data_IF_154498660812
#
_entry.id   IF_154498660812
#
_cell.length_a   1.000
_cell.length_b   1.000
_cell.length_c   1.000
_cell.angle_alpha   90.00
_cell.angle_beta   90.00
_cell.angle_gamma   90.00
#
_symmetry.space_group_name_H-M   'P 1'
#
loop_
_entity.id
_entity.type
_entity.pdbx_description
1 polymer ?
#
# COMPACT_ATOMS: atom_id res chain seq x y z
N UNK A 1 20.37 0.61 12.63
CA UNK A 1 20.56 1.74 12.00
C UNK A 1 19.30 1.95 11.46
N UNK A 2 18.28 3.42 11.44
CA UNK A 2 17.32 3.90 10.93
C UNK A 2 17.66 3.79 9.17
N UNK A 3 16.59 3.65 8.53
CA UNK A 3 16.64 3.19 6.69
C UNK A 3 16.25 5.18 6.54
N UNK A 4 16.69 5.30 5.78
CA UNK A 4 15.79 6.97 5.09
C UNK A 4 15.27 6.27 3.92
N UNK A 5 13.90 6.85 3.52
CA UNK A 5 13.25 6.40 2.14
C UNK A 5 14.21 7.52 0.96
N UNK A 6 13.78 6.57 0.10
CA UNK A 6 14.75 7.58 -1.34
C UNK A 6 14.24 9.00 -1.29
N UNK A 7 14.93 9.82 -2.04
CA UNK A 7 14.59 10.96 -2.47
C UNK A 7 12.99 11.28 -3.19
N UNK A 8 12.08 12.25 -2.79
CA UNK A 8 11.25 12.64 -3.30
C UNK A 8 10.92 14.03 -4.83
N UNK A 9 10.66 13.89 -5.88
CA UNK A 9 10.34 14.70 -6.85
C UNK A 9 8.61 15.19 -6.54
N UNK A 10 8.57 16.37 -6.76
CA UNK A 10 7.56 17.09 -6.56
C UNK A 10 7.00 16.59 -8.56
N UNK A 11 5.59 16.65 -8.34
CA UNK A 11 5.25 17.31 -10.39
C UNK A 11 5.17 18.43 -10.46
N UNK A 12 5.21 18.53 -11.66
CA UNK A 12 4.99 19.79 -12.21
C UNK A 12 3.35 20.71 -12.00
N UNK A 13 3.30 21.49 -11.95
CA UNK A 13 1.40 22.17 -11.73
C UNK A 13 0.79 21.59 -12.89
N UNK A 14 1.10 21.06 -13.91
CA UNK A 14 0.48 21.13 -15.40
C UNK A 14 0.10 19.46 -14.46
N UNK A 15 1.21 18.37 -15.04
CA UNK A 15 0.61 17.29 -14.59
C UNK A 15 0.03 17.12 -13.42
N UNK A 16 0.27 17.23 -12.74
CA UNK A 16 -0.33 17.85 -10.73
C UNK A 16 -2.24 18.00 -11.46
N UNK A 17 -2.57 18.66 -12.72
CA UNK A 17 -3.69 19.62 -12.64
C UNK A 17 -4.31 18.13 -13.32
N UNK A 18 -3.91 17.53 -14.31
CA UNK A 18 -4.10 16.39 -15.13
C UNK A 18 -4.12 15.11 -14.36
N UNK A 19 -3.18 14.92 -13.19
CA UNK A 19 -3.42 13.39 -12.32
C UNK A 19 -4.60 13.55 -11.52
N UNK A 20 -4.70 14.75 -10.96
CA UNK A 20 -6.27 15.01 -10.16
C UNK A 20 -7.29 15.30 -10.71
N UNK A 21 -7.62 15.50 -12.06
CA UNK A 21 -8.79 14.86 -12.68
C UNK A 21 -9.21 13.64 -13.24
N UNK A 22 -7.87 12.55 -13.40
CA UNK A 22 -8.52 11.19 -13.31
C UNK A 22 -7.87 10.42 -11.98
N UNK A 23 -7.61 10.63 -11.00
CA UNK A 23 -7.65 10.38 -9.52
C UNK A 23 -8.41 11.06 -8.60
N UNK A 24 -9.58 10.97 -8.84
CA UNK A 24 -10.21 11.81 -8.32
C UNK A 24 -11.18 11.38 -6.96
N UNK A 25 -10.53 10.04 -6.77
CA UNK A 25 -10.58 9.40 -4.81
C UNK A 25 -8.85 10.49 -4.15
N UNK A 26 -7.43 10.68 -5.06
CA UNK A 26 -6.99 11.68 -4.29
C UNK A 26 -7.27 12.92 -4.09
N UNK A 27 -6.67 13.76 -2.85
CA UNK A 27 -6.79 14.87 -2.64
C UNK A 27 -5.60 15.57 -2.21
N UNK A 28 -4.55 14.75 -1.91
CA UNK A 28 -3.15 15.62 -1.42
C UNK A 28 -2.25 15.85 -2.49
N UNK A 29 -1.91 14.67 -4.00
CA UNK A 29 -1.78 15.09 -4.96
C UNK A 29 -0.64 13.78 -4.98
N UNK A 30 0.66 13.73 -6.20
CA UNK A 30 1.38 12.59 -6.25
C UNK A 30 2.75 13.17 -6.35
N UNK A 31 3.81 12.57 -6.72
CA UNK A 31 5.62 12.78 -6.20
C UNK A 31 6.17 11.53 -7.02
N UNK A 32 7.28 11.57 -7.56
CA UNK A 32 8.15 10.80 -7.87
C UNK A 32 9.44 10.16 -7.10
N UNK A 33 8.91 9.12 -6.66
CA UNK A 33 9.72 8.80 -5.79
C UNK A 33 11.16 7.76 -6.08
N UNK A 34 12.28 8.13 -5.41
CA UNK A 34 13.36 7.45 -5.77
C UNK A 34 13.97 7.68 -7.23
N UNK A 35 15.37 6.38 -7.85
CA UNK A 35 15.75 7.12 -9.38
C UNK A 35 14.80 6.37 -10.77
N UNK A 36 13.93 5.24 -10.47
CA UNK A 36 12.71 4.87 -10.54
C UNK A 36 11.83 5.37 -10.61
N UNK A 37 11.85 6.76 -10.13
CA UNK A 37 10.76 7.41 -10.51
C UNK A 37 9.09 7.02 -10.34
N UNK A 38 9.11 5.97 -9.12
CA UNK A 38 7.71 5.70 -8.16
C UNK A 38 6.75 6.45 -8.83
N UNK A 39 5.71 6.58 -9.38
CA UNK A 39 4.53 7.38 -8.86
C UNK A 39 3.56 6.96 -7.84
N UNK A 40 3.79 7.73 -6.78
CA UNK A 40 2.88 7.53 -5.24
C UNK A 40 2.11 8.58 -5.14
N UNK A 41 1.07 8.28 -4.04
CA UNK A 41 -0.03 9.57 -3.48
C UNK A 41 1.51 10.74 -2.45
N UNK A 42 1.05 11.52 -2.69
CA UNK A 42 2.12 13.09 -1.77
C UNK A 42 2.26 12.69 -0.46
N UNK A 43 1.26 11.70 0.07
CA UNK A 43 1.20 11.30 1.43
C UNK A 43 2.74 9.91 1.73
N UNK A 44 3.28 9.84 1.17
CA UNK A 44 4.72 8.77 0.74
C UNK A 44 5.42 9.77 1.58
N UNK A 45 5.29 11.06 1.43
CA UNK A 45 6.54 11.78 1.83
C UNK A 45 6.35 12.20 3.47
N UNK A 46 5.28 11.96 3.91
CA UNK A 46 5.53 12.05 5.21
C UNK A 46 5.69 10.58 5.93
N UNK A 47 5.15 9.37 5.12
CA UNK A 47 4.96 8.18 5.80
C UNK A 47 5.97 7.38 5.45
N UNK A 48 7.02 7.88 4.53
CA UNK A 48 8.28 6.48 4.10
C UNK A 48 8.88 6.68 5.09
N UNK A 49 9.41 7.13 5.95
CA UNK A 49 10.10 6.50 7.15
C UNK A 49 9.61 5.67 7.49
N UNK A 50 8.33 6.02 8.19
CA UNK A 50 7.69 5.13 8.67
C UNK A 50 7.84 3.64 8.00
N UNK A 51 7.28 3.31 7.17
CA UNK A 51 7.50 2.28 6.31
C UNK A 51 8.90 1.18 5.88
N UNK A 52 9.68 2.07 6.19
CA UNK A 52 11.22 1.45 6.35
C UNK A 52 11.53 1.02 7.14
N UNK A 53 10.98 1.70 8.30
CA UNK A 53 11.80 1.36 9.51
C UNK A 53 10.69 0.26 10.29
N UNK A 54 9.40 -0.04 9.36
CA UNK A 54 8.84 -1.15 10.37
C UNK A 54 9.30 -2.36 10.53
N UNK A 55 8.78 -2.84 12.12
CA UNK A 55 9.07 -4.27 12.30
C UNK A 55 8.14 -5.33 12.40
N UNK A 56 8.89 -5.57 11.33
CA UNK A 56 8.19 -7.44 10.89
C UNK A 56 8.23 -8.39 12.04
N UNK A 57 7.74 -9.20 12.00
CA UNK A 57 7.26 -9.94 12.60
C UNK A 57 7.84 -11.51 11.77
N UNK A 58 8.50 -12.44 12.60
CA UNK A 58 8.90 -14.26 11.77
C UNK A 58 7.86 -14.35 11.16
N UNK A 59 6.61 -14.52 11.84
CA UNK A 59 5.13 -15.22 11.37
C UNK A 59 4.56 -14.14 11.10
N UNK A 60 4.74 -13.05 10.06
CA UNK A 60 4.05 -12.21 9.31
C UNK A 60 4.10 -12.71 7.83
N UNK A 61 2.85 -12.45 7.31
CA UNK A 61 2.10 -13.01 6.24
C UNK A 61 2.18 -11.82 5.29
N UNK A 62 3.13 -11.69 3.92
CA UNK A 62 2.87 -10.75 3.23
C UNK A 62 2.26 -11.07 1.99
N UNK A 63 0.99 -10.57 1.33
CA UNK A 63 0.36 -10.12 -0.36
C UNK A 63 1.35 -8.88 -0.95
N UNK A 64 2.20 -9.04 -1.58
CA UNK A 64 2.97 -7.83 -2.40
C UNK A 64 2.38 -7.73 -3.75
N UNK A 65 1.82 -7.06 -4.38
CA UNK A 65 1.57 -6.64 -5.91
C UNK A 65 1.13 -5.52 -6.12
N UNK A 66 1.63 -5.28 -7.78
CA UNK A 66 1.06 -4.12 -8.29
C UNK A 66 -0.65 -3.93 -8.03
N UNK A 67 -1.05 -2.92 -8.23
CA UNK A 67 -2.65 -2.56 -7.92
C UNK A 67 -3.42 -3.48 -9.19
N UNK A 68 -4.13 -4.32 -9.05
CA UNK A 68 -5.10 -4.82 -9.56
C UNK A 68 -4.54 -5.87 -10.50
N UNK A 69 -3.76 -6.57 -10.26
CA UNK A 69 -2.90 -8.15 -10.17
C UNK A 69 -3.52 -9.33 -9.44
N UNK A 70 -5.37 -8.88 -9.03
CA UNK A 70 -5.21 -10.33 -7.82
C UNK A 70 -4.72 -10.15 -6.55
N UNK A 71 -4.46 -9.36 -6.01
CA UNK A 71 -4.25 -8.84 -4.28
C UNK A 71 -5.55 -9.79 -4.10
N UNK A 72 -6.81 -9.07 -3.61
CA UNK A 72 -7.71 -9.90 -3.13
C UNK A 72 -8.03 -11.37 -2.86
N UNK A 73 -8.07 -11.90 -3.99
CA UNK A 73 -8.58 -13.24 -4.44
C UNK A 73 -6.68 -13.80 -3.55
N UNK A 74 -5.84 -13.32 -3.60
CA UNK A 74 -4.63 -14.23 -3.32
C UNK A 74 -4.76 -13.78 -1.48
N UNK A 75 -5.19 -12.56 -0.95
CA UNK A 75 -4.96 -12.61 0.56
C UNK A 75 -6.42 -13.43 0.95
N UNK A 76 -7.58 -13.89 0.46
CA UNK A 76 -8.58 -14.46 0.65
C UNK A 76 -8.10 -15.98 0.65
N UNK A 77 -7.05 -16.21 -0.18
CA UNK A 77 -7.04 -17.61 -0.11
C UNK A 77 -6.36 -18.41 1.09
N UNK A 78 -5.08 -16.98 0.97
CA UNK A 78 -3.98 -17.11 1.92
C UNK A 78 -4.46 -16.98 3.75
N UNK A 79 -5.53 -16.21 3.80
CA UNK A 79 -5.89 -16.05 4.71
C UNK A 79 -6.73 -17.53 5.16
N UNK A 80 -7.41 -18.25 4.81
CA UNK A 80 -8.21 -19.08 4.57
C UNK A 80 -7.12 -20.18 4.86
N UNK A 81 -6.48 -20.37 4.12
CA UNK A 81 -5.60 -21.70 4.86
C UNK A 81 -4.34 -21.14 5.62
N UNK A 82 -4.41 -20.01 6.16
CA UNK A 82 -3.50 -19.62 7.37
C UNK A 82 -4.48 -20.00 8.65
N UNK A 83 -5.62 -19.90 8.50
CA UNK A 83 -6.99 -20.45 9.52
C UNK A 83 -7.62 -21.68 9.84
N UNK A 84 -7.48 -22.58 8.88
CA UNK A 84 -7.86 -24.21 9.13
C UNK A 84 -8.68 -23.74 8.39
N UNK A 85 -8.88 -22.64 7.10
CA UNK A 85 -10.28 -22.84 6.42
C UNK A 85 -11.26 -22.56 6.72
N UNK A 86 -11.40 -21.96 7.89
CA UNK A 86 -12.25 -21.10 8.71
C UNK A 86 -13.40 -19.93 7.63
N UNK A 87 -14.15 -20.33 6.74
CA UNK A 87 -15.14 -20.29 6.11
C UNK A 87 -16.19 -18.98 6.74
N UNK A 88 -16.48 -19.39 8.20
CA UNK A 88 -17.66 -18.56 8.97
C UNK A 88 -17.07 -16.82 9.63
N UNK A 89 -15.42 -17.08 9.91
CA UNK A 89 -15.11 -15.56 10.27
C UNK A 89 -14.25 -15.02 8.76
N UNK A 90 -14.09 -15.56 7.71
CA UNK A 90 -14.15 -15.17 6.52
C UNK A 90 -14.84 -14.50 6.04
N UNK A 91 -16.26 -15.25 6.51
CA UNK A 91 -17.93 -14.36 5.57
C UNK A 91 -18.07 -13.16 6.26
N UNK A 92 -17.96 -12.84 7.40
CA UNK A 92 -18.48 -12.21 8.47
C UNK A 92 -17.72 -11.15 8.40
N UNK A 93 -16.29 -11.27 8.52
CA UNK A 93 -15.04 -10.16 8.97
C UNK A 93 -14.73 -10.00 7.62
N UNK A 94 -14.59 -8.04 7.66
CA UNK A 94 -14.59 -7.39 6.16
C UNK A 94 -12.74 -8.28 6.05
N UNK A 95 -12.43 -8.01 4.91
CA UNK A 95 -10.95 -8.77 4.57
C UNK A 95 -10.07 -7.26 5.19
N UNK A 96 -10.13 -6.34 5.19
CA UNK A 96 -9.42 -5.45 5.55
C UNK A 96 -8.96 -5.29 7.29
N UNK A 97 -9.99 -5.79 7.83
CA UNK A 97 -9.34 -6.22 9.22
C UNK A 97 -8.71 -8.07 9.34
N UNK A 98 -9.21 -8.60 8.33
CA UNK A 98 -8.55 -9.80 8.05
C UNK A 98 -6.75 -9.72 7.82
N UNK A 99 -6.57 -8.86 6.88
CA UNK A 99 -5.36 -8.16 6.10
C UNK A 99 -5.20 -7.03 6.05
N UNK A 100 -4.71 -6.12 6.98
CA UNK A 100 -4.12 -4.54 7.01
C UNK A 100 -3.40 -4.46 6.09
N UNK A 101 -3.83 -3.34 5.01
CA UNK A 101 -3.21 -2.33 4.62
C UNK A 101 -1.92 -1.61 5.05
N UNK A 102 -0.66 -2.09 4.68
CA UNK A 102 0.34 -1.34 5.53
C UNK A 102 0.48 0.62 5.26
N UNK A 103 0.12 0.60 3.83
CA UNK A 103 -0.04 1.85 3.63
C UNK A 103 -1.27 2.69 3.34
N UNK A 104 -2.07 2.23 4.43
CA UNK A 104 -3.52 2.57 4.56
C UNK A 104 -3.83 2.60 6.23
N UNK A 105 -2.90 2.22 7.14
CA UNK A 105 -2.94 2.39 8.56
C UNK A 105 -2.03 4.07 9.37
#
# INVERSE_FOLDING_TARGET
MALEPPECEYLNEEDTKKMMKLFTGERSGFVLVGPKKWFLPLRYTTEGKEYYNFKARPDDTWVITYPRSGTTWTQELVWLLSNDLDFNTARTELLSKRFPFLELV
#
